data_IF_425504997408
#
_entry.id   IF_425504997408
#
_cell.length_a   1.000
_cell.length_b   1.000
_cell.length_c   1.000
_cell.angle_alpha   90.00
_cell.angle_beta   90.00
_cell.angle_gamma   90.00
#
_symmetry.space_group_name_H-M   'P 1'
#
loop_
_entity.id
_entity.type
_entity.pdbx_description
1 polymer ?
#
# COMPACT_ATOMS: atom_id res chain seq x y z
N UNK A 1 4.78 -27.14 -9.74
CA UNK A 1 5.61 -26.75 -10.90
C UNK A 1 5.86 -25.45 -10.18
N UNK A 2 7.10 -24.89 -10.34
CA UNK A 2 7.72 -23.57 -10.21
C UNK A 2 6.92 -22.74 -11.03
N UNK A 3 7.22 -21.56 -10.08
CA UNK A 3 6.58 -20.45 -11.12
C UNK A 3 6.84 -20.74 -12.82
N UNK A 4 5.38 -19.85 -13.12
CA UNK A 4 5.70 -19.75 -14.93
C UNK A 4 6.03 -18.48 -15.18
N UNK A 5 7.22 -18.77 -15.89
CA UNK A 5 7.69 -17.25 -16.19
C UNK A 5 7.00 -16.49 -17.46
N UNK A 6 6.01 -17.54 -18.26
CA UNK A 6 5.29 -17.56 -19.56
C UNK A 6 4.56 -17.00 -19.53
N UNK A 7 3.52 -16.64 -17.83
CA UNK A 7 2.57 -16.26 -17.68
C UNK A 7 2.67 -14.49 -17.49
N UNK A 8 3.36 -13.96 -17.58
CA UNK A 8 3.77 -12.59 -18.12
C UNK A 8 2.47 -11.84 -19.04
N UNK A 9 2.25 -11.09 -19.03
CA UNK A 9 0.48 -10.63 -20.36
C UNK A 9 -0.52 -11.22 -19.56
N UNK A 10 -0.64 -12.25 -18.62
CA UNK A 10 -1.56 -12.88 -18.25
C UNK A 10 -2.47 -11.59 -17.32
N UNK A 11 -3.80 -11.88 -17.58
CA UNK A 11 -4.99 -11.05 -17.36
C UNK A 11 -5.91 -12.31 -15.87
N UNK A 12 -6.64 -11.56 -14.84
CA UNK A 12 -7.49 -12.06 -14.32
C UNK A 12 -8.50 -12.04 -15.11
N UNK A 13 -9.83 -12.66 -14.82
CA UNK A 13 -11.16 -12.48 -14.97
C UNK A 13 -11.29 -11.52 -14.26
N UNK A 14 -12.61 -10.41 -14.30
CA UNK A 14 -13.19 -9.35 -14.20
C UNK A 14 -13.93 -9.20 -12.41
N UNK A 15 -13.21 -8.36 -11.73
CA UNK A 15 -14.09 -8.59 -10.06
C UNK A 15 -14.37 -7.60 -9.87
N UNK A 16 -15.40 -7.66 -9.09
CA UNK A 16 -16.28 -6.54 -8.61
C UNK A 16 -15.73 -6.65 -6.96
N UNK A 17 -16.01 -5.10 -6.33
CA UNK A 17 -15.95 -5.11 -5.14
C UNK A 17 -16.82 -3.93 -5.18
N UNK A 18 -17.27 -3.57 -3.57
CA UNK A 18 -17.82 -2.42 -3.54
C UNK A 18 -17.54 -1.76 -1.89
N UNK A 19 -17.99 -0.45 -1.82
CA UNK A 19 -17.63 -0.01 -0.33
C UNK A 19 -18.36 1.10 0.35
N UNK A 20 -18.34 1.20 1.32
CA UNK A 20 -19.66 2.10 2.10
C UNK A 20 -19.07 2.96 2.68
N UNK A 21 -19.72 4.27 3.09
CA UNK A 21 -19.21 5.70 4.30
C UNK A 21 -18.22 4.90 5.30
N UNK A 22 -18.93 3.89 5.70
CA UNK A 22 -18.74 2.84 6.86
C UNK A 22 -17.32 1.95 6.67
N UNK A 23 -16.73 1.53 5.65
CA UNK A 23 -16.02 1.42 5.41
C UNK A 23 -14.48 2.37 5.36
N UNK A 24 -15.30 3.43 4.58
CA UNK A 24 -13.63 4.06 4.40
C UNK A 24 -13.26 4.77 5.71
N UNK A 25 -14.46 5.20 6.37
CA UNK A 25 -14.06 5.64 8.21
C UNK A 25 -13.55 4.63 8.69
N UNK A 26 -13.46 3.27 8.46
CA UNK A 26 -12.92 2.31 9.25
C UNK A 26 -11.48 2.42 8.33
N UNK A 27 -10.92 2.08 7.48
CA UNK A 27 -9.46 2.34 7.06
C UNK A 27 -9.04 3.44 7.24
N UNK A 28 -9.60 4.50 7.06
CA UNK A 28 -8.94 5.83 7.71
C UNK A 28 -8.82 5.42 9.52
N UNK A 29 -9.66 4.93 10.28
CA UNK A 29 -8.99 4.79 11.60
C UNK A 29 -8.09 3.57 11.48
N UNK A 30 -8.28 2.73 10.54
CA UNK A 30 -7.38 1.39 10.62
C UNK A 30 -5.87 2.07 10.03
N UNK A 31 -5.76 3.14 9.77
CA UNK A 31 -4.23 3.74 9.03
C UNK A 31 -3.96 5.27 10.25
N UNK A 32 -4.64 4.57 10.92
CA UNK A 32 -4.37 6.09 12.42
C UNK A 32 -4.93 7.59 12.34
N UNK A 33 -6.13 7.61 11.53
CA UNK A 33 -6.40 8.93 11.54
C UNK A 33 -7.50 9.44 12.40
N UNK A 34 -7.68 10.25 12.81
CA UNK A 34 -8.57 10.73 14.21
C UNK A 34 -7.41 10.60 15.26
N UNK A 35 -6.33 10.28 15.88
CA UNK A 35 -5.70 10.43 16.52
C UNK A 35 -5.77 11.78 17.63
N UNK A 36 -5.45 12.39 17.17
CA UNK A 36 -6.59 14.08 17.43
C UNK A 36 -7.67 14.06 16.97
N UNK A 37 -8.89 14.14 18.32
CA UNK A 37 -10.17 14.44 18.10
C UNK A 37 -10.59 15.27 17.05
N UNK A 38 -10.00 16.36 17.01
CA UNK A 38 -9.90 17.64 16.23
C UNK A 38 -9.30 17.47 14.91
N UNK A 39 -8.45 16.75 14.19
CA UNK A 39 -7.93 16.84 13.19
C UNK A 39 -8.79 15.32 12.06
N UNK A 40 -8.59 16.02 10.91
CA UNK A 40 -9.02 14.97 9.74
C UNK A 40 -10.81 14.64 10.11
N UNK A 41 -11.42 15.73 10.39
CA UNK A 41 -12.70 15.37 10.52
C UNK A 41 -13.45 14.68 9.30
N UNK A 42 -13.00 15.34 8.17
CA UNK A 42 -13.26 14.84 7.06
C UNK A 42 -13.14 13.54 6.57
N UNK A 43 -12.16 12.68 7.32
CA UNK A 43 -12.04 11.58 6.94
C UNK A 43 -12.03 10.42 7.77
N UNK A 44 -12.91 10.64 8.89
CA UNK A 44 -13.33 10.20 10.42
C UNK A 44 -14.65 10.26 10.71
N UNK A 45 -15.83 11.42 10.36
CA UNK A 45 -16.64 11.32 10.84
C UNK A 45 -17.43 11.89 9.43
N UNK A 46 -18.83 11.18 9.40
CA UNK A 46 -19.54 11.40 7.90
C UNK A 46 -20.90 12.59 8.50
N UNK A 47 -21.05 13.17 9.61
CA UNK A 47 -21.85 14.02 10.25
C UNK A 47 -21.14 15.27 11.22
N UNK A 48 -19.97 15.68 10.60
CA UNK A 48 -19.53 16.64 11.65
C UNK A 48 -20.11 18.37 10.41
N UNK A 49 -20.37 19.64 11.38
CA UNK A 49 -20.77 20.38 11.00
C UNK A 49 -19.81 21.15 9.74
N UNK A 50 -20.64 21.66 8.63
CA UNK A 50 -19.99 22.05 7.49
C UNK A 50 -18.56 21.39 7.09
N UNK A 51 -18.46 19.98 6.80
CA UNK A 51 -17.35 19.04 6.76
C UNK A 51 -18.00 18.10 6.20
N UNK A 52 -17.73 18.15 4.62
CA UNK A 52 -17.99 16.90 4.11
C UNK A 52 -17.32 15.39 3.97
N UNK A 53 -17.54 14.22 3.99
CA UNK A 53 -16.56 12.82 4.18
C UNK A 53 -16.28 12.88 2.92
N UNK A 54 -14.77 12.47 3.35
CA UNK A 54 -13.75 12.17 2.19
C UNK A 54 -12.89 10.64 2.24
N UNK A 55 -12.49 10.24 1.33
CA UNK A 55 -11.59 9.15 1.45
C UNK A 55 -10.37 9.59 1.17
N UNK A 56 -9.40 8.98 2.24
CA UNK A 56 -7.74 8.51 2.28
C UNK A 56 -7.44 7.84 0.89
N UNK A 57 -6.73 8.54 -0.09
CA UNK A 57 -6.02 7.73 -0.96
C UNK A 57 -5.77 7.12 -0.98
N UNK A 58 -4.65 6.05 0.17
CA UNK A 58 -4.80 5.30 0.14
C UNK A 58 -5.39 3.95 0.33
N UNK A 59 -7.10 4.66 0.45
CA UNK A 59 -7.76 3.16 0.62
C UNK A 59 -7.70 2.52 -0.56
N UNK A 60 -7.27 2.55 -2.25
CA UNK A 60 -7.23 2.39 -3.02
C UNK A 60 -6.23 0.68 -2.59
N UNK A 61 -5.63 0.37 -2.08
CA UNK A 61 -4.92 -0.82 -1.62
C UNK A 61 -5.62 -1.71 -1.31
N UNK A 62 -6.66 -1.31 -0.57
CA UNK A 62 -7.94 -2.59 0.07
C UNK A 62 -8.97 -2.26 -1.04
N UNK A 63 -8.93 -2.10 -1.99
CA UNK A 63 -10.27 -2.10 -2.98
C UNK A 63 -9.71 -2.92 -4.24
N UNK A 64 -10.71 -3.53 -4.72
CA UNK A 64 -10.25 -4.29 -5.69
C UNK A 64 -8.98 -5.23 -5.97
N UNK A 65 -9.59 -6.25 -5.52
CA UNK A 65 -8.25 -7.76 -5.48
C UNK A 65 -8.28 -8.52 -6.89
N UNK A 66 -7.27 -8.22 -7.24
CA UNK A 66 -7.24 -8.70 -8.61
C UNK A 66 -5.85 -8.67 -9.02
N UNK A 67 -4.92 -9.30 -9.40
CA UNK A 67 -3.78 -9.87 -9.56
C UNK A 67 -3.11 -11.17 -10.53
N UNK A 68 -3.87 -11.60 -10.71
CA UNK A 68 -3.66 -12.75 -11.81
C UNK A 68 -2.42 -13.66 -11.22
N UNK A 69 -2.15 -13.51 -10.12
CA UNK A 69 -1.69 -14.80 -9.04
C UNK A 69 -1.88 -16.26 -9.37
N UNK A 70 -3.64 -16.49 -10.04
CA UNK A 70 -3.62 -17.60 -10.22
C UNK A 70 -3.26 -18.26 -11.64
N UNK A 71 -2.23 -17.67 -12.69
CA UNK A 71 -2.07 -17.67 -14.04
C UNK A 71 -0.64 -18.05 -13.31
N UNK A 72 0.63 -17.95 -12.26
CA UNK A 72 1.46 -17.79 -12.19
C UNK A 72 2.15 -19.30 -11.80
N UNK A 73 1.54 -20.54 -11.93
CA UNK A 73 1.93 -21.38 -11.36
C UNK A 73 1.24 -21.70 -10.16
N UNK A 74 1.98 -23.24 -9.57
CA UNK A 74 1.74 -23.72 -7.76
C UNK A 74 2.99 -23.05 -7.19
N UNK A 75 2.66 -22.21 -6.12
CA UNK A 75 3.65 -21.95 -5.35
C UNK A 75 2.74 -21.79 -4.06
N UNK A 76 4.02 -22.27 -2.83
CA UNK A 76 3.82 -21.91 -1.20
C UNK A 76 3.56 -20.51 -0.98
N UNK A 77 1.91 -20.06 -0.84
CA UNK A 77 1.77 -18.68 -0.51
C UNK A 77 2.38 -18.70 0.71
N UNK A 78 3.05 -19.31 1.98
CA UNK A 78 3.67 -18.61 3.01
C UNK A 78 5.02 -18.38 2.63
N UNK A 79 5.84 -18.40 1.51
CA UNK A 79 6.93 -17.80 0.76
C UNK A 79 6.88 -16.29 0.35
N UNK A 80 5.84 -15.97 -0.09
CA UNK A 80 5.33 -15.06 -0.73
C UNK A 80 5.51 -14.09 0.27
N UNK A 81 5.78 -12.20 -0.26
CA UNK A 81 6.68 -11.73 0.66
C UNK A 81 6.40 -10.48 -0.42
N UNK A 82 5.36 -9.09 0.33
CA UNK A 82 4.95 -8.19 -0.23
C UNK A 82 6.06 -7.18 -0.64
N UNK A 83 6.57 -7.00 -1.42
CA UNK A 83 7.92 -6.33 -1.81
C UNK A 83 7.54 -5.21 -1.69
N UNK A 84 6.70 -4.46 -2.89
CA UNK A 84 6.74 -2.85 -3.55
C UNK A 84 4.91 -2.55 -3.59
N UNK A 85 4.79 -1.61 -2.96
CA UNK A 85 3.17 -1.23 -3.89
C UNK A 85 3.21 1.01 -4.58
N UNK A 86 2.54 0.22 -5.28
CA UNK A 86 1.99 1.57 -6.19
C UNK A 86 0.66 1.75 -6.34
N UNK A 87 -0.11 3.39 -6.10
CA UNK A 87 -1.08 3.84 -6.52
C UNK A 87 -0.96 4.83 -7.39
N UNK A 88 -1.75 4.78 -8.36
CA UNK A 88 -2.14 6.05 -9.15
C UNK A 88 -3.33 5.94 -9.39
N UNK A 89 -3.75 7.33 -9.18
CA UNK A 89 -5.22 7.74 -8.60
C UNK A 89 -5.36 9.13 -9.35
N UNK A 90 -6.95 8.38 -10.56
CA UNK A 90 -6.97 9.01 -11.74
C UNK A 90 -8.00 10.30 -11.73
N UNK A 91 -8.74 10.06 -10.09
CA UNK A 91 -10.00 10.94 -9.21
C UNK A 91 -9.79 10.47 -8.16
N UNK A 92 -10.57 11.29 -6.88
CA UNK A 92 -11.19 11.13 -5.60
C UNK A 92 -11.43 10.14 -5.71
N UNK A 93 -11.23 9.05 -4.51
CA UNK A 93 -12.49 7.91 -4.12
C UNK A 93 -13.59 8.21 -4.01
N UNK A 94 -15.04 8.31 -4.74
CA UNK A 94 -15.82 8.35 -3.31
C UNK A 94 -16.09 8.05 -2.40
N UNK A 95 -17.16 8.47 -1.52
CA UNK A 95 -17.62 8.17 -0.35
C UNK A 95 -17.82 6.47 -0.46
N UNK A 96 -18.91 6.00 -1.20
CA UNK A 96 -19.18 4.86 -1.68
C UNK A 96 -19.06 4.48 -2.86
N UNK A 97 -19.04 2.96 -3.49
CA UNK A 97 -19.60 2.86 -4.83
C UNK A 97 -18.91 0.99 -5.20
N UNK A 98 -19.15 1.12 -6.33
CA UNK A 98 -18.62 -0.34 -6.70
C UNK A 98 -17.71 -0.13 -7.93
N UNK A 99 -16.62 -1.10 -7.90
CA UNK A 99 -15.84 -0.88 -8.91
C UNK A 99 -15.38 -2.19 -9.81
N UNK A 100 -15.50 -2.49 -11.00
CA UNK A 100 -15.09 -3.35 -11.68
C UNK A 100 -12.85 -3.33 -11.56
N UNK A 101 -12.38 -4.55 -10.97
CA UNK A 101 -11.21 -4.52 -11.18
C UNK A 101 -10.75 -5.79 -12.54
N UNK A 102 -9.29 -5.62 -13.15
CA UNK A 102 -8.66 -6.20 -14.06
C UNK A 102 -7.69 -6.39 -13.51
N UNK A 103 -6.82 -7.77 -12.99
CA UNK A 103 -5.22 -7.41 -12.99
C UNK A 103 -4.48 -8.50 -13.99
N UNK A 104 -3.52 -7.91 -14.15
CA UNK A 104 -2.15 -8.36 -15.36
C UNK A 104 -1.03 -8.63 -14.53
N UNK A 105 -0.47 -10.13 -14.89
CA UNK A 105 0.88 -9.94 -14.90
C UNK A 105 1.27 -9.04 -15.61
N UNK A 106 2.44 -8.22 -15.18
CA UNK A 106 3.28 -7.65 -16.15
C UNK A 106 5.07 -7.85 -16.09
N UNK A 107 5.40 -8.70 -14.85
CA UNK A 107 6.50 -8.84 -14.85
C UNK A 107 6.22 -10.02 -14.17
N UNK A 108 7.91 -11.42 -14.52
CA UNK A 108 8.28 -12.28 -13.83
C UNK A 108 9.70 -12.13 -13.95
N UNK A 109 10.58 -12.41 -12.86
CA UNK A 109 11.90 -11.68 -12.76
C UNK A 109 12.70 -12.66 -11.89
N UNK A 110 13.73 -13.20 -12.46
CA UNK A 110 14.21 -14.47 -11.58
C UNK A 110 15.78 -13.89 -10.60
N UNK A 111 15.57 -13.19 -9.65
CA UNK A 111 16.64 -13.60 -8.44
C UNK A 111 17.26 -14.40 -7.89
N UNK A 112 17.76 -15.34 -8.27
CA UNK A 112 18.41 -16.48 -8.24
C UNK A 112 17.83 -17.39 -6.90
N UNK A 113 17.40 -16.56 -5.51
CA UNK A 113 16.86 -17.28 -4.68
C UNK A 113 15.31 -17.24 -4.63
N UNK A 114 14.69 -16.59 -5.40
CA UNK A 114 13.28 -16.50 -5.53
C UNK A 114 12.97 -15.88 -6.77
N UNK A 115 11.70 -15.56 -7.07
CA UNK A 115 11.24 -15.05 -8.10
C UNK A 115 10.38 -13.34 -7.71
N UNK A 116 10.46 -12.61 -8.56
CA UNK A 116 9.95 -11.30 -7.93
C UNK A 116 8.82 -11.26 -9.33
N UNK A 117 7.49 -11.44 -8.40
CA UNK A 117 6.08 -11.42 -9.59
C UNK A 117 5.70 -9.78 -9.95
N UNK A 118 5.22 -9.36 -10.75
CA UNK A 118 4.88 -7.94 -10.66
C UNK A 118 3.68 -7.88 -11.18
N UNK A 119 2.53 -7.27 -10.89
CA UNK A 119 1.05 -7.57 -11.00
C UNK A 119 0.84 -5.70 -10.74
N UNK A 120 0.20 -5.53 -11.84
CA UNK A 120 -0.67 -4.53 -12.04
C UNK A 120 -2.54 -4.78 -12.05
N UNK A 121 -2.76 -3.73 -11.45
CA UNK A 121 -4.80 -3.97 -11.70
C UNK A 121 -5.19 -2.41 -11.90
N UNK A 122 -6.10 -2.62 -12.51
CA UNK A 122 -6.88 -1.68 -12.80
C UNK A 122 -8.19 -1.63 -12.34
N UNK A 123 -8.95 -0.50 -11.69
CA UNK A 123 -10.53 -0.40 -11.54
C UNK A 123 -10.88 0.86 -12.02
N UNK A 124 -11.98 0.58 -12.36
CA UNK A 124 -13.05 1.10 -13.33
C UNK A 124 -14.26 1.69 -11.93
N UNK A 125 -14.96 2.44 -12.10
CA UNK A 125 -16.02 2.69 -11.52
C UNK A 125 -17.42 2.30 -11.98
N UNK A 126 -18.22 1.33 -11.37
CA UNK A 126 -18.97 0.65 -12.02
C UNK A 126 -20.23 1.92 -12.81
N UNK A 127 -20.77 3.17 -12.03
CA UNK A 127 -21.60 3.79 -12.37
C UNK A 127 -21.50 4.66 -13.32
N UNK A 128 -20.23 4.97 -13.88
CA UNK A 128 -20.05 5.50 -14.95
C UNK A 128 -18.85 5.22 -15.88
N UNK A 129 -18.28 3.66 -16.02
CA UNK A 129 -17.09 3.33 -16.68
C UNK A 129 -16.10 4.14 -16.55
N UNK A 130 -16.00 4.84 -15.75
CA UNK A 130 -14.34 5.36 -15.97
C UNK A 130 -13.49 4.96 -14.84
N UNK A 131 -12.21 5.22 -15.14
CA UNK A 131 -10.94 4.93 -14.09
C UNK A 131 -11.29 5.43 -13.13
N UNK A 132 -11.26 4.67 -12.11
CA UNK A 132 -10.95 5.08 -10.84
C UNK A 132 -9.21 5.33 -10.25
N UNK A 133 -8.85 3.91 -10.04
CA UNK A 133 -7.20 4.15 -9.81
C UNK A 133 -6.49 2.62 -10.89
N UNK A 134 -5.26 2.66 -10.53
CA UNK A 134 -4.41 1.72 -11.07
C UNK A 134 -3.26 1.63 -9.65
N UNK A 135 -3.20 0.17 -9.64
CA UNK A 135 -2.37 -0.59 -8.29
C UNK A 135 -1.24 -1.16 -9.29
N UNK A 136 0.32 -0.97 -8.63
CA UNK A 136 1.00 -1.50 -9.29
C UNK A 136 1.76 -2.70 -8.00
N UNK A 137 1.80 -3.87 -7.72
CA UNK A 137 2.14 -4.61 -6.52
C UNK A 137 3.45 -5.60 -7.34
N UNK A 138 4.47 -5.69 -6.23
CA UNK A 138 5.34 -6.48 -6.61
C UNK A 138 5.55 -7.65 -5.75
N UNK A 139 5.78 -9.47 -5.32
CA UNK A 139 6.10 -9.94 -4.57
C UNK A 139 6.96 -10.80 -4.75
N UNK A 140 7.73 -11.14 -3.73
CA UNK A 140 9.07 -11.94 -3.54
C UNK A 140 8.44 -12.90 -3.52
N UNK A 141 8.40 -14.11 -4.18
CA UNK A 141 8.18 -15.28 -4.01
C UNK A 141 9.53 -16.30 -3.52
N UNK A 142 10.20 -16.78 -2.25
CA UNK A 142 11.29 -17.50 -1.73
C UNK A 142 11.04 -18.72 -2.18
N UNK A 143 12.28 -19.09 -3.12
CA UNK A 143 12.57 -20.62 -3.48
C UNK A 143 12.26 -21.23 -4.98
N UNK A 144 11.57 -19.55 -5.20
CA UNK A 144 10.87 -20.15 -6.70
C UNK A 144 11.77 -18.98 -7.90
N UNK A 145 13.19 -19.34 -7.52
CA UNK A 145 13.83 -18.44 -8.93
C UNK A 145 15.31 -19.69 -9.10
N UNK A 146 16.04 -19.09 -9.89
CA UNK A 146 17.10 -19.90 -10.78
C UNK A 146 17.41 -20.77 -11.93
N UNK A 147 15.96 -20.14 -12.68
CA UNK A 147 15.84 -20.61 -14.24
C UNK A 147 16.79 -19.91 -15.37
N UNK A 148 17.35 -18.81 -14.55
CA UNK A 148 18.39 -18.55 -15.61
C UNK A 148 17.49 -17.11 -16.28
N UNK A 149 16.72 -16.88 -15.75
CA UNK A 149 15.40 -15.71 -16.62
C UNK A 149 16.29 -14.37 -16.46
N UNK A 150 15.56 -13.07 -17.16
CA UNK A 150 15.50 -11.89 -16.58
C UNK A 150 15.53 -11.85 -14.88
N UNK A 151 16.69 -10.67 -14.68
CA UNK A 151 16.68 -10.28 -13.29
C UNK A 151 15.23 -8.94 -13.17
N UNK A 152 14.95 -8.30 -14.33
CA UNK A 152 14.13 -7.26 -14.77
C UNK A 152 15.14 -5.60 -14.06
N UNK A 153 13.97 -5.23 -14.45
CA UNK A 153 15.26 -3.78 -14.18
C UNK A 153 15.45 -3.52 -12.43
N UNK A 154 16.11 -2.45 -12.85
CA UNK A 154 16.69 -1.49 -11.69
C UNK A 154 16.26 -0.33 -11.47
N UNK A 155 15.68 -0.47 -10.04
CA UNK A 155 14.69 0.51 -9.41
C UNK A 155 15.82 2.19 -9.22
N UNK A 156 16.11 2.98 -9.84
CA UNK A 156 16.76 4.23 -9.93
C UNK A 156 16.22 5.40 -8.75
N UNK A 157 16.60 4.79 -7.71
CA UNK A 157 16.21 5.90 -6.25
C UNK A 157 17.54 6.41 -5.85
N UNK A 158 17.85 7.65 -5.54
CA UNK A 158 18.48 8.22 -5.08
C UNK A 158 17.91 9.07 -3.41
N UNK A 159 18.58 8.70 -2.30
CA UNK A 159 18.12 9.25 -1.26
C UNK A 159 19.04 10.97 -1.87
N UNK A 160 18.23 12.15 -1.63
CA UNK A 160 18.73 13.38 -1.73
C UNK A 160 19.88 13.90 -0.40
N UNK A 161 20.64 14.14 -0.95
CA UNK A 161 21.74 14.53 0.02
C UNK A 161 21.76 16.07 1.05
N UNK A 162 20.61 16.16 1.61
CA UNK A 162 20.47 17.31 2.51
C UNK A 162 19.12 16.64 3.34
N UNK A 163 19.04 17.21 4.30
CA UNK A 163 18.23 17.25 5.35
C UNK A 163 16.51 17.27 4.60
N UNK A 164 15.54 16.74 4.87
CA UNK A 164 14.69 16.50 4.65
C UNK A 164 13.28 17.69 4.94
N UNK A 165 12.94 18.04 3.79
CA UNK A 165 11.99 19.50 3.57
C UNK A 165 10.85 19.22 4.82
N UNK A 166 10.00 18.24 4.95
CA UNK A 166 9.65 17.85 6.02
C UNK A 166 9.38 16.43 6.88
N UNK A 167 9.12 16.54 8.07
CA UNK A 167 9.13 15.34 8.89
C UNK A 167 7.73 15.27 9.52
N UNK A 168 7.41 13.77 9.26
CA UNK A 168 5.94 14.17 9.86
C UNK A 168 6.38 12.07 10.90
N UNK A 169 5.67 12.63 12.25
CA UNK A 169 5.80 10.98 12.78
C UNK A 169 4.25 10.70 13.15
N UNK A 170 3.81 9.56 13.24
CA UNK A 170 2.81 9.18 14.14
C UNK A 170 3.18 7.95 14.98
N UNK A 171 2.35 7.69 15.72
CA UNK A 171 2.73 6.45 17.30
C UNK A 171 1.47 5.53 16.37
N UNK A 172 2.23 4.16 16.09
CA UNK A 172 1.17 3.06 15.63
C UNK A 172 -0.01 2.72 17.20
N UNK A 173 -0.65 2.66 17.29
CA UNK A 173 -1.48 2.01 18.18
C UNK A 173 -1.06 0.30 18.91
N UNK A 174 -1.28 0.08 19.84
CA UNK A 174 -0.55 -1.65 20.00
C UNK A 174 -1.64 -2.64 19.38
N UNK A 175 -2.84 -2.26 19.60
CA UNK A 175 -4.43 -3.15 18.35
C UNK A 175 -4.31 -2.37 17.15
N UNK A 176 -2.86 -1.40 16.17
CA UNK A 176 -3.85 -1.21 15.11
C UNK A 176 -3.51 -1.98 14.07
N UNK A 177 -2.57 -3.06 14.17
CA UNK A 177 -3.08 -4.58 13.42
C UNK A 177 -4.58 -5.12 13.28
N UNK A 178 -4.76 -5.22 14.80
CA UNK A 178 -5.97 -5.58 14.79
C UNK A 178 -7.79 -4.52 14.13
N UNK A 179 -7.20 -3.15 14.02
CA UNK A 179 -7.89 -2.17 13.64
C UNK A 179 -8.12 -2.52 12.01
N UNK A 180 -6.97 -2.37 11.27
CA UNK A 180 -6.83 -2.42 9.75
C UNK A 180 -6.94 -3.98 9.26
N UNK A 181 -6.94 -5.21 9.61
CA UNK A 181 -7.42 -6.16 9.56
C UNK A 181 -8.83 -6.15 9.05
N UNK A 182 -9.59 -5.62 9.53
CA UNK A 182 -11.25 -5.54 9.63
C UNK A 182 -11.29 -4.63 8.15
N UNK A 183 -10.25 -3.51 7.37
CA UNK A 183 -10.49 -3.40 6.13
C UNK A 183 -10.23 -4.41 4.86
N UNK A 184 -9.94 -6.22 5.03
CA UNK A 184 -10.05 -6.94 4.00
C UNK A 184 -8.95 -8.02 4.59
N UNK A 185 -7.59 -7.37 4.90
CA UNK A 185 -6.32 -8.19 5.17
C UNK A 185 -6.44 -9.56 6.43
N UNK A 186 -6.93 -10.39 6.40
CA UNK A 186 -7.32 -11.56 7.53
C UNK A 186 -6.21 -12.37 7.98
N UNK A 187 -5.05 -12.15 6.85
CA UNK A 187 -4.08 -12.81 7.11
C UNK A 187 -3.27 -12.71 8.86
N UNK A 188 -3.18 -14.08 9.17
CA UNK A 188 -2.83 -14.31 10.79
C UNK A 188 -1.16 -14.17 11.00
N UNK A 189 -0.55 -13.73 10.24
CA UNK A 189 1.09 -13.02 10.62
C UNK A 189 0.58 -12.07 11.29
N UNK A 190 -0.81 -11.09 11.10
CA UNK A 190 -0.57 -10.22 12.05
C UNK A 190 -1.20 -9.91 12.53
N UNK A 191 -1.80 -10.95 13.42
CA UNK A 191 -2.76 -11.29 14.31
C UNK A 191 -2.76 -12.85 15.99
N UNK A 192 -1.98 -13.60 15.29
CA UNK A 192 -1.72 -14.83 15.73
C UNK A 192 -0.69 -14.60 15.97
N UNK A 193 0.15 -14.64 17.61
CA UNK A 193 1.36 -14.77 17.64
C UNK A 193 1.98 -16.55 17.38
N UNK A 194 1.20 -17.58 17.56
CA UNK A 194 1.86 -18.79 17.09
C UNK A 194 1.99 -18.79 15.45
N UNK A 195 1.36 -18.37 14.55
CA UNK A 195 1.67 -17.61 13.31
C UNK A 195 2.64 -16.67 13.18
N UNK A 196 2.73 -15.74 13.70
CA UNK A 196 3.66 -15.24 13.65
C UNK A 196 5.01 -15.71 13.67
N UNK A 197 5.16 -16.57 15.06
CA UNK A 197 6.72 -17.21 15.20
C UNK A 197 6.54 -17.92 14.18
N UNK A 198 5.82 -18.71 13.74
CA UNK A 198 6.44 -19.74 11.84
C UNK A 198 6.96 -18.88 11.07
N UNK A 199 6.33 -17.44 11.37
CA UNK A 199 7.19 -16.76 10.07
C UNK A 199 8.27 -15.87 10.60
N UNK A 200 8.70 -16.29 12.19
CA UNK A 200 10.39 -15.95 12.58
C UNK A 200 10.03 -14.69 13.51
N UNK A 201 9.10 -14.33 13.77
CA UNK A 201 8.56 -13.29 14.27
C UNK A 201 8.37 -13.27 16.21
N UNK A 202 8.84 -12.52 17.03
CA UNK A 202 8.24 -12.73 18.34
C UNK A 202 7.19 -12.48 18.60
N UNK A 203 6.41 -11.85 17.49
CA UNK A 203 4.74 -11.14 18.03
C UNK A 203 4.46 -11.04 16.76
N UNK A 204 3.37 -10.87 16.61
CA UNK A 204 2.53 -10.34 15.14
C UNK A 204 2.85 -9.36 14.90
N UNK A 205 3.31 -8.57 13.28
CA UNK A 205 3.68 -7.75 13.07
C UNK A 205 2.63 -6.41 12.61
N UNK A 206 2.50 -5.26 12.24
CA UNK A 206 2.03 -4.75 11.78
C UNK A 206 2.45 -4.93 10.32
N UNK A 207 0.57 -5.02 9.18
CA UNK A 207 0.60 -5.24 7.81
C UNK A 207 1.30 -3.72 7.39
N UNK A 208 2.04 -4.39 6.40
CA UNK A 208 3.00 -3.35 5.12
C UNK A 208 1.89 -2.30 4.84
N UNK A 209 0.73 -2.47 4.07
CA UNK A 209 0.04 -2.04 3.79
C UNK A 209 -0.57 -0.60 4.78
N UNK A 210 -0.97 -1.16 5.85
CA UNK A 210 -1.03 -0.54 7.12
C UNK A 210 -0.08 0.27 7.25
N UNK A 211 1.54 0.01 7.50
CA UNK A 211 2.60 1.17 7.03
C UNK A 211 2.66 1.88 5.94
N UNK A 212 2.05 1.62 5.10
CA UNK A 212 2.04 2.22 3.56
C UNK A 212 0.79 3.20 3.32
N UNK A 213 -0.24 3.04 4.32
CA UNK A 213 -1.50 4.06 5.22
C UNK A 213 -0.77 5.09 5.58
N UNK A 214 -0.51 4.89 6.74
CA UNK A 214 0.02 5.78 7.90
C UNK A 214 1.01 7.05 6.82
N UNK A 215 2.16 6.48 6.07
CA UNK A 215 2.81 7.37 5.11
C UNK A 215 2.08 8.32 4.29
N UNK A 216 1.29 7.51 3.70
CA UNK A 216 0.10 8.33 3.21
C UNK A 216 -0.39 9.51 3.61
N UNK A 217 -0.89 8.81 4.70
CA UNK A 217 -1.30 10.07 5.49
C UNK A 217 -0.25 10.91 5.59
N UNK A 218 1.31 11.08 5.77
CA UNK A 218 1.87 11.98 6.04
C UNK A 218 2.44 12.74 4.79
N UNK A 219 2.14 12.29 3.97
CA UNK A 219 2.29 12.88 2.40
C UNK A 219 1.23 13.76 1.89
N UNK A 220 -0.02 13.05 2.47
CA UNK A 220 -1.07 14.12 2.37
C UNK A 220 -1.14 15.56 3.16
N UNK A 221 -0.84 15.49 4.41
CA UNK A 221 -0.74 16.64 5.08
C UNK A 221 0.03 17.05 4.57
N UNK A 222 1.80 16.66 4.54
CA UNK A 222 2.60 17.41 4.23
C UNK A 222 2.45 18.11 2.93
N UNK A 223 2.30 17.52 1.86
CA UNK A 223 2.51 17.81 0.03
C UNK A 223 1.03 18.71 -0.23
N UNK A 224 0.23 18.18 0.36
CA UNK A 224 -1.27 18.66 -0.51
C UNK A 224 -2.30 19.28 0.48
N UNK A 225 -1.69 19.25 1.86
CA UNK A 225 -2.67 20.44 2.89
C UNK A 225 -3.61 19.03 3.75
N UNK A 226 -4.10 17.72 3.29
CA UNK A 226 -4.78 17.20 3.80
C UNK A 226 -6.35 17.23 2.94
N UNK A 227 -6.08 17.56 1.63
CA UNK A 227 -6.93 17.73 0.29
C UNK A 227 -6.45 16.19 -0.45
N UNK A 228 -7.14 15.39 0.01
CA UNK A 228 -7.27 14.66 -1.30
C UNK A 228 -7.39 14.61 -2.82
N UNK A 229 -7.83 15.58 -2.93
CA UNK A 229 -7.90 16.08 -4.62
C UNK A 229 -6.73 16.56 -5.09
N UNK A 230 -5.51 16.73 -4.50
CA UNK A 230 -4.42 17.39 -4.83
C UNK A 230 -3.47 15.78 -5.16
N UNK A 231 -3.82 14.56 -4.05
CA UNK A 231 -3.36 13.16 -4.05
C UNK A 231 -2.96 12.80 -5.43
N UNK A 232 -2.11 12.35 -6.11
CA UNK A 232 -2.23 11.40 -6.88
C UNK A 232 -1.85 9.92 -7.46
N UNK A 233 -0.54 10.23 -6.76
CA UNK A 233 -0.45 8.54 -6.12
C UNK A 233 0.95 8.58 -5.77
N UNK A 234 1.33 7.66 -4.78
CA UNK A 234 2.47 7.00 -4.50
C UNK A 234 3.12 5.87 -4.73
N UNK A 235 4.34 5.72 -4.24
CA UNK A 235 4.98 4.35 -4.57
C UNK A 235 5.94 4.16 -3.54
N UNK A 236 6.08 2.79 -2.72
CA UNK A 236 7.37 2.57 -1.86
C UNK A 236 7.62 0.92 -1.80
N UNK A 237 8.63 0.86 -1.40
CA UNK A 237 9.28 -0.72 -1.26
C UNK A 237 9.43 -0.98 0.41
N UNK A 238 8.85 -2.05 0.90
CA UNK A 238 8.64 -2.41 2.28
C UNK A 238 10.51 -2.95 2.36
N UNK A 239 10.64 -2.87 3.35
CA UNK A 239 12.44 -2.90 3.81
C UNK A 239 12.76 -3.30 5.75
N UNK A 240 11.26 -3.44 5.93
CA UNK A 240 11.35 -4.10 7.22
C UNK A 240 10.29 -4.07 8.08
N UNK A 241 10.07 -4.72 8.47
CA UNK A 241 8.50 -5.07 9.47
C UNK A 241 8.38 -4.24 10.45
N UNK A 242 7.75 -3.94 10.73
CA UNK A 242 7.05 -2.96 11.65
C UNK A 242 6.04 -3.66 12.94
N UNK A 243 6.06 -3.02 14.11
CA UNK A 243 5.55 -4.01 15.13
C UNK A 243 4.48 -3.11 15.48
N UNK A 244 3.12 -3.43 15.93
CA UNK A 244 1.95 -2.50 16.97
C UNK A 244 2.57 -1.63 17.58
N UNK A 245 2.46 -0.45 17.64
CA UNK A 245 2.86 0.31 19.30
C UNK A 245 4.06 1.02 18.57
N UNK A 246 4.86 0.75 17.43
CA UNK A 246 6.18 1.74 17.22
C UNK A 246 5.87 3.12 16.22
N UNK A 247 6.55 4.18 16.54
CA UNK A 247 6.17 5.55 16.09
C UNK A 247 6.89 4.94 14.60
N UNK A 248 6.06 5.86 13.72
CA UNK A 248 6.53 5.63 12.01
C UNK A 248 7.01 7.12 11.35
N UNK A 249 8.05 7.34 11.27
CA UNK A 249 8.76 9.13 10.74
C UNK A 249 8.93 8.53 9.13
N UNK A 250 7.96 9.60 8.65
CA UNK A 250 8.07 10.01 7.51
C UNK A 250 8.74 11.01 6.79
N UNK A 251 10.41 11.16 6.27
CA UNK A 251 10.76 11.68 6.06
C UNK A 251 10.63 12.20 4.28
N UNK A 252 10.64 13.62 4.29
CA UNK A 252 9.93 13.65 2.90
C UNK A 252 10.72 14.72 1.91
N UNK A 253 11.35 14.83 0.82
CA UNK A 253 12.20 15.42 0.09
C UNK A 253 11.44 16.39 -1.26
N UNK A 254 10.90 17.48 -1.28
CA UNK A 254 10.42 17.89 -2.60
C UNK A 254 11.38 17.95 -3.74
N UNK A 255 11.35 16.97 -5.22
CA UNK A 255 12.36 16.82 -5.97
C UNK A 255 11.88 17.95 -7.35
N UNK A 256 10.87 18.41 -7.19
CA UNK A 256 10.21 19.34 -8.33
C UNK A 256 8.55 19.43 -8.12
N UNK A 257 8.44 19.80 -9.03
CA UNK A 257 6.97 20.89 -8.42
C UNK A 257 5.96 19.47 -8.97
N UNK A 258 5.10 19.08 -7.85
CA UNK A 258 4.04 18.20 -7.80
C UNK A 258 5.20 16.98 -7.43
N UNK A 259 6.08 16.90 -7.04
CA UNK A 259 6.93 15.66 -6.85
C UNK A 259 7.57 15.33 -5.60
N UNK A 260 7.55 14.59 -5.02
CA UNK A 260 8.48 14.45 -3.98
C UNK A 260 9.14 12.76 -3.69
N UNK A 261 10.18 12.74 -2.66
CA UNK A 261 10.51 11.58 -2.77
C UNK A 261 10.31 11.43 -0.94
N UNK A 262 10.39 10.17 -0.69
CA UNK A 262 10.29 10.04 0.60
C UNK A 262 11.03 8.81 1.23
N UNK A 263 10.89 9.05 2.88
CA UNK A 263 11.39 7.77 3.44
C UNK A 263 11.03 7.19 4.40
N UNK A 264 9.94 6.02 4.93
CA UNK A 264 9.57 5.91 6.19
C UNK A 264 10.64 5.05 7.77
N UNK A 265 10.81 5.87 8.67
CA UNK A 265 11.67 4.60 9.44
C UNK A 265 10.75 4.20 10.92
N UNK A 266 11.04 3.08 11.23
CA UNK A 266 10.73 2.36 12.37
C UNK A 266 11.12 3.67 13.65
N UNK A 267 10.11 3.41 14.88
CA UNK A 267 10.60 3.76 16.14
C UNK A 267 12.25 3.41 16.53
N UNK A 268 13.41 2.65 15.81
CA UNK A 268 14.49 2.38 16.59
C UNK A 268 15.40 3.33 15.29
N UNK A 269 14.66 3.80 14.72
CA UNK A 269 15.23 4.24 13.10
C UNK A 269 15.96 3.36 11.82
N UNK A 270 15.54 2.33 11.75
CA UNK A 270 15.56 1.65 10.50
C UNK A 270 14.11 1.87 9.50
N UNK A 271 14.85 1.82 8.29
CA UNK A 271 14.02 1.94 7.16
C UNK A 271 12.94 0.96 7.42
N UNK A 272 11.55 1.34 7.01
CA UNK A 272 10.57 0.16 6.99
C UNK A 272 10.01 0.32 5.84
N UNK A 273 9.76 1.34 5.03
CA UNK A 273 9.20 1.59 3.43
C UNK A 273 10.24 2.69 2.98
N UNK A 274 10.75 1.80 2.00
CA UNK A 274 11.87 2.90 1.01
C UNK A 274 11.69 2.77 -0.15
N UNK A 275 12.75 3.55 -0.51
CA UNK A 275 12.47 4.14 -2.61
C UNK A 275 11.44 5.03 -2.44
N UNK A 276 10.84 5.51 -1.39
CA UNK A 276 9.24 6.14 -2.22
C UNK A 276 8.92 7.33 -3.41
N UNK A 277 8.16 7.49 -3.57
CA UNK A 277 7.59 8.30 -4.66
C UNK A 277 6.69 8.28 -4.57
N UNK A 278 5.90 10.20 -4.34
CA UNK A 278 5.09 10.54 -4.39
C UNK A 278 4.55 11.57 -5.20
N UNK A 279 3.74 11.91 -6.04
CA UNK A 279 2.71 12.83 -7.25
C UNK A 279 1.98 13.27 -6.69
N UNK A 280 1.33 14.99 -7.08
CA UNK A 280 0.71 15.61 -6.80
C UNK A 280 0.02 16.65 -7.53
N UNK A 281 -0.46 17.61 -6.75
CA UNK A 281 -0.93 19.03 -7.69
C UNK A 281 -0.59 19.54 -6.48
N UNK A 282 0.23 20.43 -6.79
CA UNK A 282 0.48 22.08 -6.22
C UNK A 282 -0.10 23.02 -5.79
#
# INVERSE_FOLDING_TARGET
>A
MPINPDAVGAKSDPTRSSWTSKDALLYAVGVGAGQSPLDELQYTTENSADIDQKVLPTMAVVLGFGGGFDKIGDFNPAMLVHGEQSIELHREIPVSGEIETVGEITGIYDKGKGAVVVSESRSTLVSDGEPLFTKTMSAFIRGEGGWGGDSGPALEWEQPDRDPDETVTYTTRPEQALIYRLSGDRNPLHADPTFAAMGGFDRPILHGLCTYGFTGRGLLHALCGGDSSKFKGMYGRFSSPVFPGEDLTVNIWRTADGEAVYQTQGGDGRVVLDKGTCSYTA
#
